data_IF_362648102872
#
_entry.id   IF_362648102872
#
_cell.length_a   1.000
_cell.length_b   1.000
_cell.length_c   1.000
_cell.angle_alpha   90.00
_cell.angle_beta   90.00
_cell.angle_gamma   90.00
#
_symmetry.space_group_name_H-M   'P 1'
#
loop_
_entity.id
_entity.type
_entity.pdbx_description
1 polymer ?
#
# COMPACT_ATOMS: atom_id res chain seq x y z
N UNK A 1 19.15 6.78 19.93
CA UNK A 1 17.85 7.02 19.61
C UNK A 1 16.78 5.46 19.76
N UNK A 2 16.36 5.30 20.94
CA UNK A 2 15.64 4.20 21.41
C UNK A 2 14.51 4.07 20.64
N UNK A 3 14.31 3.32 20.05
CA UNK A 3 13.10 2.32 19.21
C UNK A 3 12.11 2.57 20.09
N UNK A 4 10.86 3.53 20.27
CA UNK A 4 9.92 3.58 21.13
C UNK A 4 9.06 2.07 20.97
N UNK A 5 9.74 0.92 22.11
CA UNK A 5 9.45 -0.54 21.74
C UNK A 5 8.55 -1.03 20.68
N UNK A 6 9.10 -0.26 19.68
CA UNK A 6 8.55 -1.12 17.79
C UNK A 6 9.77 -2.12 17.96
N UNK A 7 9.50 -3.12 17.41
CA UNK A 7 9.97 -4.32 17.17
C UNK A 7 10.11 -4.65 15.67
N UNK A 8 9.13 -4.66 15.25
CA UNK A 8 8.50 -4.82 14.07
C UNK A 8 8.67 -3.85 12.62
N UNK A 9 9.07 -3.89 11.17
CA UNK A 9 8.47 -2.74 10.22
C UNK A 9 7.52 -3.75 9.25
N UNK A 10 6.07 -3.45 8.90
CA UNK A 10 5.45 -4.39 7.36
C UNK A 10 5.32 -2.94 6.64
N UNK A 11 5.93 -3.16 5.63
CA UNK A 11 6.36 -2.29 4.63
C UNK A 11 5.68 -2.94 3.46
N UNK A 12 4.35 -1.98 2.88
CA UNK A 12 3.81 -2.32 1.65
C UNK A 12 4.38 -1.59 0.09
N UNK A 13 5.49 -0.59 0.47
CA UNK A 13 6.14 0.17 -0.78
C UNK A 13 5.89 -0.94 -1.42
N UNK A 14 5.68 -0.60 -2.79
CA UNK A 14 5.96 -1.37 -4.16
C UNK A 14 7.53 -1.44 -4.49
N UNK A 15 8.33 -2.17 -3.98
CA UNK A 15 9.55 -3.05 -4.46
C UNK A 15 9.05 -3.48 -6.19
N UNK A 16 8.26 -2.39 -7.02
CA UNK A 16 7.98 -2.92 -8.27
C UNK A 16 9.18 -3.93 -9.07
N UNK A 17 9.20 -5.43 -9.17
CA UNK A 17 10.11 -5.65 -9.27
C UNK A 17 10.07 -6.02 -10.88
N UNK A 18 8.82 -6.05 -11.04
CA UNK A 18 9.04 -5.92 -12.90
C UNK A 18 9.13 -4.73 -13.45
N UNK A 19 8.53 -3.62 -12.90
CA UNK A 19 9.34 -2.12 -13.00
C UNK A 19 10.55 -2.05 -12.50
N UNK A 20 11.21 -2.06 -11.57
CA UNK A 20 12.47 -1.75 -10.63
C UNK A 20 13.50 -3.12 -11.38
N UNK A 21 12.89 -3.65 -11.86
CA UNK A 21 14.09 -4.65 -12.47
C UNK A 21 14.52 -4.31 -13.42
N UNK A 22 13.44 -3.18 -14.17
CA UNK A 22 14.06 -2.34 -15.54
C UNK A 22 14.01 -0.78 -15.24
N UNK A 23 13.61 -0.84 -14.21
CA UNK A 23 14.11 1.16 -13.46
C UNK A 23 15.64 0.76 -13.09
N UNK A 24 16.26 1.11 -13.80
CA UNK A 24 17.49 1.18 -13.51
C UNK A 24 17.61 2.20 -12.19
N UNK A 25 17.47 2.29 -11.27
CA UNK A 25 17.83 3.22 -10.51
C UNK A 25 17.99 4.81 -10.18
N UNK A 26 17.23 5.31 -11.14
CA UNK A 26 17.18 6.55 -11.40
C UNK A 26 16.18 7.85 -11.19
N UNK A 27 15.03 7.19 -11.32
CA UNK A 27 13.86 7.81 -10.92
C UNK A 27 13.29 8.45 -9.70
N UNK A 28 13.12 7.10 -9.07
CA UNK A 28 13.26 7.34 -7.32
C UNK A 28 13.88 7.76 -6.76
N UNK A 29 15.25 7.32 -6.91
CA UNK A 29 16.51 8.07 -6.45
C UNK A 29 16.37 9.38 -6.40
N UNK A 30 16.11 9.43 -8.15
CA UNK A 30 16.42 11.38 -8.37
C UNK A 30 15.37 11.84 -7.76
N UNK A 31 14.04 11.48 -7.45
CA UNK A 31 13.69 12.59 -6.23
C UNK A 31 13.34 12.41 -4.76
N UNK A 32 13.86 11.10 -4.96
CA UNK A 32 14.73 11.28 -3.30
C UNK A 32 16.07 12.06 -2.75
N UNK A 33 16.38 12.08 -4.03
CA UNK A 33 18.08 13.04 -3.92
C UNK A 33 17.33 14.11 -3.92
N UNK A 34 16.27 14.55 -4.89
CA UNK A 34 15.80 16.56 -4.63
C UNK A 34 15.19 16.89 -3.56
N UNK A 35 14.33 15.82 -3.03
CA UNK A 35 13.76 15.85 -1.15
C UNK A 35 15.29 15.84 -0.32
N UNK A 36 16.34 15.07 -0.89
CA UNK A 36 17.65 15.03 0.01
C UNK A 36 18.35 16.57 0.15
N UNK A 37 18.01 16.99 -1.42
CA UNK A 37 18.73 18.19 -1.70
C UNK A 37 18.14 19.50 -0.87
N UNK A 38 17.09 19.75 -0.83
CA UNK A 38 16.02 20.20 -0.10
C UNK A 38 16.89 20.01 1.39
N UNK A 39 16.63 18.92 2.15
CA UNK A 39 17.79 18.65 3.50
C UNK A 39 18.96 19.12 3.64
N UNK A 40 19.57 18.98 2.49
CA UNK A 40 21.43 19.14 2.40
C UNK A 40 21.54 20.56 2.83
N UNK A 41 20.53 21.45 3.59
CA UNK A 41 21.00 22.83 4.29
C UNK A 41 21.57 22.78 5.47
N UNK A 42 21.43 21.30 6.27
CA UNK A 42 21.93 20.58 7.25
C UNK A 42 22.85 20.04 7.46
N UNK A 43 24.11 21.34 7.75
CA UNK A 43 25.61 20.47 7.64
C UNK A 43 26.19 18.71 8.12
N UNK A 44 24.89 18.55 9.09
CA UNK A 44 25.07 17.12 9.84
C UNK A 44 24.83 15.85 9.07
N UNK A 45 24.05 16.29 7.68
CA UNK A 45 24.06 14.68 6.83
C UNK A 45 25.16 14.87 5.75
N UNK A 46 25.98 15.39 5.99
CA UNK A 46 26.94 15.61 4.76
C UNK A 46 27.85 14.35 4.72
N UNK A 47 28.37 13.66 5.67
CA UNK A 47 29.40 13.46 5.84
C UNK A 47 28.45 11.59 5.41
N UNK A 48 27.17 11.25 5.34
CA UNK A 48 26.82 9.73 5.26
C UNK A 48 26.10 9.43 4.28
N UNK A 49 26.48 10.47 3.07
CA UNK A 49 25.84 10.27 1.68
C UNK A 49 27.07 9.85 0.54
N UNK A 50 28.19 9.17 0.90
CA UNK A 50 28.66 8.45 -0.11
C UNK A 50 28.26 6.84 -0.30
N UNK A 51 27.31 6.39 0.48
CA UNK A 51 27.13 5.21 0.73
C UNK A 51 25.79 4.65 0.68
N UNK A 52 25.03 5.47 0.33
CA UNK A 52 23.63 5.17 0.34
C UNK A 52 22.55 5.11 -1.03
N UNK A 53 22.52 3.74 -1.76
CA UNK A 53 22.02 3.10 -2.21
C UNK A 53 20.79 2.34 -2.14
N UNK A 54 20.31 2.43 -0.80
CA UNK A 54 19.38 1.83 -0.56
C UNK A 54 18.86 2.39 0.80
N UNK A 55 17.01 1.85 1.05
CA UNK A 55 16.19 2.37 1.78
C UNK A 55 16.94 2.31 3.04
N UNK A 56 16.81 3.74 3.64
CA UNK A 56 17.13 3.50 5.37
C UNK A 56 16.51 2.90 6.53
N UNK A 57 17.29 1.75 6.74
CA UNK A 57 16.56 0.61 7.34
C UNK A 57 16.66 1.14 9.01
N UNK A 58 16.34 1.38 9.61
CA UNK A 58 16.56 1.64 11.34
C UNK A 58 17.27 0.47 11.85
N UNK A 59 18.49 -0.07 12.52
CA UNK A 59 19.16 -0.59 13.26
C UNK A 59 18.23 -1.62 14.20
N UNK A 60 18.38 -2.66 14.13
CA UNK A 60 17.28 -3.06 14.68
C UNK A 60 15.67 -3.94 14.74
N UNK A 61 15.55 -3.03 13.58
CA UNK A 61 14.21 -3.09 13.53
C UNK A 61 14.18 -4.70 12.51
N UNK A 62 12.73 -5.76 12.76
CA UNK A 62 12.58 -6.60 11.44
C UNK A 62 11.97 -5.80 10.70
N UNK A 63 12.25 -6.00 9.68
CA UNK A 63 11.69 -5.86 8.15
C UNK A 63 10.79 -6.93 7.53
N UNK A 64 9.68 -6.19 7.55
CA UNK A 64 8.65 -7.34 6.80
C UNK A 64 8.19 -6.95 5.26
N UNK A 65 8.71 -6.72 4.24
CA UNK A 65 8.46 -6.39 2.91
C UNK A 65 7.36 -7.16 1.80
N UNK A 66 6.33 -6.34 1.50
CA UNK A 66 5.09 -7.41 1.27
C UNK A 66 4.46 -6.79 0.61
N UNK A 67 4.30 -6.97 -1.13
CA UNK A 67 3.88 -6.93 -1.93
C UNK A 67 2.20 -6.77 -2.32
N UNK A 68 1.04 -6.21 -2.10
CA UNK A 68 -0.17 -6.17 -1.64
C UNK A 68 -0.47 -6.64 -3.13
N UNK A 69 -0.34 -5.57 -3.94
CA UNK A 69 -0.31 -5.38 -5.72
C UNK A 69 0.91 -5.99 -6.07
N UNK A 70 0.70 -7.36 -5.55
CA UNK A 70 1.68 -8.41 -6.45
C UNK A 70 1.40 -8.63 -8.07
N UNK A 71 1.94 -9.51 -8.74
CA UNK A 71 2.03 -9.80 -10.14
C UNK A 71 0.51 -10.05 -10.79
N UNK A 72 -0.62 -10.94 -9.36
CA UNK A 72 -1.74 -11.46 -9.39
C UNK A 72 -2.78 -10.31 -10.21
N UNK A 73 -2.47 -9.40 -8.85
CA UNK A 73 -3.11 -8.55 -9.04
C UNK A 73 -2.69 -6.99 -10.50
N UNK A 74 -1.73 -7.03 -10.54
CA UNK A 74 -1.11 -6.17 -11.99
C UNK A 74 -1.87 -7.17 -12.97
N UNK A 75 -1.61 -8.25 -13.34
CA UNK A 75 -2.12 -8.89 -14.00
C UNK A 75 -3.32 -8.53 -14.34
N UNK A 76 -4.64 -8.94 -13.05
CA UNK A 76 -5.13 -8.67 -13.68
C UNK A 76 -6.21 -6.85 -13.95
N UNK A 77 -4.81 -6.35 -13.64
CA UNK A 77 -5.83 -4.61 -14.26
C UNK A 77 -5.14 -4.51 -15.63
N UNK A 78 -4.37 -5.62 -15.92
CA UNK A 78 -4.04 -4.82 -17.45
C UNK A 78 -4.90 -5.99 -18.00
N UNK A 79 -5.82 -6.78 -18.03
CA UNK A 79 -6.41 -7.94 -18.86
C UNK A 79 -7.96 -6.62 -19.12
N UNK A 80 -8.17 -5.87 -17.41
CA UNK A 80 -9.42 -4.73 -17.78
C UNK A 80 -8.93 -3.94 -19.58
N UNK A 81 -7.29 -3.71 -19.80
CA UNK A 81 -7.35 -2.31 -20.94
C UNK A 81 -8.29 -3.28 -22.00
N UNK A 82 -8.54 -2.19 -22.74
CA UNK A 82 -8.78 -2.24 -24.39
C UNK A 82 -8.23 -3.23 -25.36
N UNK A 83 -8.39 -3.63 -26.02
CA UNK A 83 -7.32 -4.35 -26.73
C UNK A 83 -6.11 -2.66 -27.57
N UNK A 84 -6.77 -1.60 -27.58
CA UNK A 84 -6.28 -0.24 -28.07
C UNK A 84 -5.18 0.14 -26.62
N UNK A 85 -5.89 -0.12 -25.30
CA UNK A 85 -4.50 0.37 -24.37
C UNK A 85 -4.13 -1.08 -23.82
N UNK A 86 -4.16 -1.94 -23.71
CA UNK A 86 -2.82 -3.06 -24.46
C UNK A 86 -2.07 -2.40 -25.35
N UNK A 87 -2.36 -2.65 -26.27
CA UNK A 87 -1.20 -2.20 -27.58
C UNK A 87 -0.27 -1.43 -27.54
N UNK A 88 -1.21 0.24 -26.67
CA UNK A 88 -0.18 1.54 -26.46
C UNK A 88 0.62 1.10 -24.89
N UNK A 89 -0.18 0.37 -23.97
CA UNK A 89 0.90 0.09 -23.06
C UNK A 89 2.17 -1.10 -23.65
N UNK A 90 2.13 -1.75 -24.50
CA UNK A 90 3.02 -2.67 -24.59
C UNK A 90 3.81 -1.85 -25.55
N UNK A 91 3.53 -1.06 -26.66
CA UNK A 91 4.52 -0.14 -27.19
C UNK A 91 5.07 0.88 -26.54
N UNK A 92 4.47 1.31 -25.56
CA UNK A 92 5.05 2.55 -24.56
C UNK A 92 6.48 1.86 -23.91
N UNK A 93 5.58 0.96 -23.46
CA UNK A 93 7.07 -0.22 -22.73
C UNK A 93 7.91 -0.61 -23.63
N UNK A 94 8.01 -0.68 -24.77
CA UNK A 94 8.78 -1.34 -25.43
C UNK A 94 9.93 -0.28 -26.20
N UNK A 95 9.79 1.18 -26.33
CA UNK A 95 10.14 2.49 -26.32
C UNK A 95 10.70 3.19 -25.00
N UNK A 96 10.68 2.65 -23.52
CA UNK A 96 10.99 3.12 -22.59
C UNK A 96 9.98 4.23 -22.26
N UNK A 97 9.03 4.13 -22.31
CA UNK A 97 7.88 5.71 -22.24
C UNK A 97 7.40 5.07 -21.16
N UNK A 98 7.56 4.67 -20.30
CA UNK A 98 7.20 3.91 -18.59
C UNK A 98 6.04 4.25 -18.12
N UNK A 99 6.02 5.86 -17.89
CA UNK A 99 5.13 6.72 -16.98
C UNK A 99 3.80 6.94 -18.17
N UNK A 100 4.33 7.02 -18.94
CA UNK A 100 3.09 7.22 -20.22
C UNK A 100 2.21 5.88 -20.14
N UNK A 101 2.92 4.69 -20.26
CA UNK A 101 2.66 3.41 -20.35
C UNK A 101 1.39 3.24 -18.72
N UNK A 102 1.83 3.41 -17.65
CA UNK A 102 1.39 3.44 -16.40
C UNK A 102 0.25 4.34 -16.55
N UNK A 103 0.30 5.41 -16.94
CA UNK A 103 -1.04 6.34 -17.62
C UNK A 103 -2.05 5.67 -18.17
N UNK A 104 -1.94 5.00 -18.97
CA UNK A 104 -2.56 4.01 -20.11
C UNK A 104 -3.22 3.17 -18.74
N UNK A 105 -2.57 2.08 -18.05
CA UNK A 105 -4.02 1.59 -16.83
C UNK A 105 -4.41 2.84 -16.10
N UNK A 106 -3.97 4.27 -15.41
CA UNK A 106 -4.84 4.81 -14.71
C UNK A 106 -5.59 5.47 -15.60
N UNK A 107 -5.59 5.66 -16.65
CA UNK A 107 -6.79 6.27 -17.35
C UNK A 107 -7.93 5.40 -17.58
N UNK A 108 -7.22 4.16 -18.55
CA UNK A 108 -8.70 3.40 -18.86
C UNK A 108 -8.81 2.28 -18.01
N UNK A 109 -8.14 2.35 -16.66
CA UNK A 109 -8.77 0.93 -15.28
C UNK A 109 -8.79 1.44 -14.29
N UNK A 110 -7.91 2.51 -13.83
CA UNK A 110 -8.01 3.13 -12.03
C UNK A 110 -8.52 3.94 -11.89
N UNK A 111 -8.89 4.85 -12.79
CA UNK A 111 -9.69 6.14 -12.87
C UNK A 111 -11.60 5.89 -13.15
N UNK A 112 -11.59 4.90 -14.00
CA UNK A 112 -13.27 4.25 -14.25
C UNK A 112 -13.46 3.66 -12.83
N UNK A 113 -12.81 2.85 -12.05
CA UNK A 113 -13.10 2.13 -10.92
C UNK A 113 -13.05 2.93 -9.42
N UNK A 114 -12.07 4.09 -9.82
CA UNK A 114 -12.04 4.57 -8.38
C UNK A 114 -11.25 3.96 -7.64
N UNK A 115 -11.02 4.89 -6.31
CA UNK A 115 -10.39 4.12 -5.20
C UNK A 115 -11.12 3.15 -4.50
N UNK A 116 -12.03 3.00 -4.23
CA UNK A 116 -13.19 2.04 -3.81
C UNK A 116 -13.22 0.69 -4.48
N UNK A 117 -13.28 0.94 -5.90
CA UNK A 117 -13.62 -0.39 -6.47
C UNK A 117 -12.03 -1.23 -6.81
N UNK A 118 -11.20 -0.11 -6.51
CA UNK A 118 -10.16 -0.58 -6.90
C UNK A 118 -9.58 -1.39 -5.29
N UNK A 119 -9.40 -0.81 -4.37
CA UNK A 119 -9.80 -1.38 -2.60
C UNK A 119 -10.30 -2.55 -2.96
N UNK A 120 -11.77 -3.04 -3.02
CA UNK A 120 -12.51 -4.28 -3.41
C UNK A 120 -11.56 -5.46 -4.58
N UNK A 121 -11.10 -4.91 -5.43
CA UNK A 121 -10.36 -5.75 -6.47
C UNK A 121 -8.97 -6.20 -5.77
N UNK A 122 -8.33 -5.31 -4.95
CA UNK A 122 -7.18 -5.75 -4.25
C UNK A 122 -7.32 -6.56 -3.30
N UNK A 123 -8.86 -6.65 -2.97
CA UNK A 123 -8.95 -7.98 -1.54
C UNK A 123 -9.11 -9.26 -2.79
N UNK A 124 -9.76 -9.21 -3.43
CA UNK A 124 -10.32 -10.35 -4.48
C UNK A 124 -9.10 -10.79 -5.04
N UNK A 125 -7.77 -10.24 -5.46
CA UNK A 125 -6.90 -10.71 -6.10
C UNK A 125 -5.81 -10.51 -5.36
N UNK A 126 -5.45 -10.50 -4.03
CA UNK A 126 -3.98 -10.34 -3.33
C UNK A 126 -4.04 -11.21 -2.29
N UNK A 127 -5.90 -11.88 -1.82
CA UNK A 127 -5.63 -12.85 -0.77
C UNK A 127 -4.04 -13.39 -0.06
N UNK A 128 -3.26 -14.00 -1.13
CA UNK A 128 -2.37 -14.49 -0.92
C UNK A 128 -1.34 -14.21 0.39
N UNK A 129 -1.19 -12.33 -0.48
CA UNK A 129 -0.25 -11.22 0.30
C UNK A 129 -0.53 -10.37 1.32
N UNK A 130 -2.22 -10.74 1.27
CA UNK A 130 -2.64 -10.37 2.57
C UNK A 130 -2.70 -10.88 3.71
N UNK A 131 -2.80 -12.19 3.67
CA UNK A 131 -2.92 -13.60 4.23
C UNK A 131 -1.08 -13.39 5.06
N UNK A 132 -0.42 -13.43 4.34
CA UNK A 132 1.03 -12.97 4.86
C UNK A 132 1.07 -11.64 6.04
N UNK A 133 0.61 -10.56 5.23
CA UNK A 133 0.47 -9.71 5.89
C UNK A 133 0.17 -9.43 7.38
N UNK A 134 -1.08 -10.49 7.22
CA UNK A 134 -2.09 -10.30 8.71
C UNK A 134 -1.31 -11.65 9.63
N UNK A 135 -0.23 -12.52 9.08
CA UNK A 135 0.62 -13.36 9.69
C UNK A 135 1.18 -12.43 10.79
N UNK A 136 2.65 -11.60 10.34
CA UNK A 136 2.84 -10.65 11.03
C UNK A 136 2.77 -10.48 12.42
N UNK A 137 1.28 -10.00 12.79
CA UNK A 137 0.55 -9.43 14.11
C UNK A 137 0.53 -10.93 14.84
N UNK A 138 0.74 -11.85 14.24
CA UNK A 138 0.49 -13.24 15.29
C UNK A 138 1.84 -13.95 15.61
N UNK A 139 2.81 -13.14 15.72
CA UNK A 139 4.09 -13.26 16.64
C UNK A 139 4.62 -12.23 17.29
N UNK A 140 4.42 -12.59 18.94
CA UNK A 140 4.74 -11.48 20.18
C UNK A 140 5.91 -10.74 19.60
N UNK A 141 6.77 -11.71 19.17
CA UNK A 141 8.57 -10.73 18.72
C UNK A 141 8.49 -9.59 17.69
N UNK A 142 7.32 -9.83 17.15
CA UNK A 142 7.01 -8.31 16.11
C UNK A 142 6.13 -7.49 16.40
N UNK A 143 5.10 -7.30 17.26
CA UNK A 143 4.15 -6.86 18.21
C UNK A 143 5.25 -5.84 19.46
N UNK A 144 5.41 -4.69 19.25
CA UNK A 144 4.70 -3.63 18.34
C UNK A 144 5.48 -3.58 16.93
N UNK A 145 4.10 -3.44 15.87
CA UNK A 145 4.62 -3.28 14.70
C UNK A 145 3.87 -2.27 14.21
N UNK A 146 5.09 -1.72 13.06
CA UNK A 146 4.92 -0.09 12.42
C UNK A 146 4.40 -0.96 11.07
N UNK A 147 3.15 -0.26 10.58
CA UNK A 147 2.46 -0.72 9.01
C UNK A 147 2.63 0.81 8.54
N UNK A 148 3.28 0.36 7.50
CA UNK A 148 3.32 2.23 6.51
C UNK A 148 3.48 1.11 4.65
N UNK A 149 2.71 2.27 3.95
CA UNK A 149 2.68 1.91 2.65
C UNK A 149 3.81 3.22 1.86
N UNK A 150 3.80 3.96 0.68
CA UNK A 150 3.89 5.10 0.26
C UNK A 150 3.47 6.46 0.88
N UNK A 151 2.00 5.99 1.23
CA UNK A 151 1.07 7.51 1.57
C UNK A 151 0.49 6.62 2.60
N UNK A 152 0.82 6.04 3.43
CA UNK A 152 -0.04 5.40 4.56
C UNK A 152 -1.46 5.28 4.51
N UNK A 153 -2.14 5.85 3.33
CA UNK A 153 -3.36 5.53 3.02
C UNK A 153 -3.97 4.23 2.94
N UNK A 154 -4.21 3.64 1.38
CA UNK A 154 -4.91 2.75 0.62
C UNK A 154 -4.35 1.04 1.30
N UNK A 155 -3.33 0.84 1.28
CA UNK A 155 -2.78 -0.42 1.03
C UNK A 155 -2.85 -0.30 2.90
N UNK A 156 -1.95 0.42 3.73
CA UNK A 156 -2.03 0.26 5.33
C UNK A 156 -3.55 0.86 5.52
N UNK A 157 -4.39 1.45 5.35
CA UNK A 157 -5.89 1.34 5.55
C UNK A 157 -6.39 -0.05 5.11
N UNK A 158 -5.99 -0.93 3.98
CA UNK A 158 -7.13 -1.77 4.05
C UNK A 158 -6.24 -2.99 4.82
N UNK A 159 -5.15 -3.27 5.49
CA UNK A 159 -5.21 -4.22 6.03
C UNK A 159 -4.96 -3.88 7.71
N UNK A 160 -5.64 -2.41 8.07
CA UNK A 160 -5.23 -2.25 9.02
C UNK A 160 -7.18 -2.53 9.67
N UNK A 161 -7.97 -2.18 8.50
CA UNK A 161 -9.34 -2.59 8.54
C UNK A 161 -9.95 -3.92 8.48
N UNK A 162 -8.95 -4.60 7.97
CA UNK A 162 -9.17 -6.01 8.11
C UNK A 162 -8.75 -6.18 9.33
N UNK A 163 -7.60 -5.94 9.98
CA UNK A 163 -7.23 -6.53 11.70
C UNK A 163 -8.43 -6.21 12.48
N UNK A 164 -8.51 -4.82 12.47
CA UNK A 164 -10.00 -3.87 13.44
C UNK A 164 -11.05 -4.96 12.87
N UNK A 165 -11.78 -5.38 11.73
CA UNK A 165 -12.61 -5.96 11.38
C UNK A 165 -12.46 -7.41 12.26
N UNK A 166 -11.82 -8.52 12.03
CA UNK A 166 -11.22 -9.21 12.73
C UNK A 166 -11.46 -9.32 14.07
N UNK A 167 -11.28 -8.23 14.75
CA UNK A 167 -10.84 -7.99 16.22
C UNK A 167 -12.90 -7.71 16.63
N UNK A 168 -13.62 -7.43 16.26
CA UNK A 168 -14.73 -7.20 16.23
C UNK A 168 -15.28 -5.72 16.61
N UNK A 169 -14.45 -4.72 16.07
CA UNK A 169 -14.70 -3.36 16.09
C UNK A 169 -15.35 -2.59 15.25
N UNK A 170 -16.37 -1.84 16.11
CA UNK A 170 -17.63 -1.14 15.12
C UNK A 170 -17.13 -0.22 13.98
N UNK A 171 -17.72 -0.72 13.07
CA UNK A 171 -17.54 -0.20 11.65
C UNK A 171 -17.40 1.52 11.87
N UNK A 172 -18.51 1.89 12.79
CA UNK A 172 -18.21 4.05 12.57
C UNK A 172 -16.51 4.11 13.82
N UNK A 173 -16.16 3.46 14.35
CA UNK A 173 -14.52 3.67 14.96
C UNK A 173 -13.94 3.42 13.93
N UNK A 174 -13.84 2.20 12.67
CA UNK A 174 -12.48 2.32 11.85
C UNK A 174 -13.12 3.01 11.09
N UNK A 175 -14.37 3.33 10.90
CA UNK A 175 -13.98 4.69 9.42
C UNK A 175 -13.71 6.13 10.02
N UNK A 176 -14.43 6.46 11.28
CA UNK A 176 -13.25 7.19 11.80
C UNK A 176 -11.44 7.14 11.59
N UNK A 177 -11.11 5.97 12.35
CA UNK A 177 -9.40 5.77 12.01
C UNK A 177 -9.10 5.97 11.09
N UNK A 178 -9.73 5.65 9.54
CA UNK A 178 -8.99 6.00 8.70
C UNK A 178 -9.23 6.86 7.95
N UNK A 179 -10.51 7.63 7.83
CA UNK A 179 -10.42 9.20 7.72
C UNK A 179 -9.90 10.33 8.64
N UNK A 180 -9.07 10.01 9.87
CA UNK A 180 -7.91 10.52 10.00
C UNK A 180 -6.90 11.05 9.02
N UNK A 181 -6.28 9.80 8.07
CA UNK A 181 -5.48 9.69 7.34
C UNK A 181 -5.37 11.30 6.51
N UNK A 182 -6.83 11.84 6.22
CA UNK A 182 -6.89 13.23 5.28
C UNK A 182 -5.91 14.29 5.97
N UNK A 183 -6.31 14.75 7.37
CA UNK A 183 -5.60 15.93 7.53
C UNK A 183 -4.39 15.10 8.12
N UNK A 184 -3.93 14.20 8.18
CA UNK A 184 -2.27 13.73 7.93
C UNK A 184 -1.51 14.11 6.89
N UNK A 185 -1.92 14.03 6.04
CA UNK A 185 -1.62 14.32 4.58
C UNK A 185 -1.43 15.63 3.96
N UNK A 186 -2.09 16.66 4.46
CA UNK A 186 -2.15 18.00 4.23
C UNK A 186 -0.92 19.36 3.93
N UNK A 187 0.02 18.96 4.26
CA UNK A 187 1.21 19.28 4.34
C UNK A 187 2.49 18.77 3.40
N UNK A 188 1.54 17.96 2.98
CA UNK A 188 2.16 17.64 2.19
C UNK A 188 1.52 17.23 0.30
N UNK A 189 0.19 18.06 0.78
CA UNK A 189 -0.54 18.03 -0.41
C UNK A 189 0.06 18.50 -2.04
N UNK A 190 0.67 19.39 -2.08
CA UNK A 190 0.81 19.59 -3.40
C UNK A 190 1.84 19.00 -4.39
N UNK A 191 2.84 18.47 -3.16
CA UNK A 191 3.96 17.08 -4.21
C UNK A 191 3.01 16.07 -4.06
N UNK A 192 2.41 15.54 -3.72
CA UNK A 192 1.52 14.64 -3.36
C UNK A 192 0.72 14.36 -4.39
N UNK A 193 -0.50 15.44 -5.09
CA UNK A 193 -1.25 15.92 -6.01
C UNK A 193 0.01 15.70 -7.57
N UNK A 194 1.16 16.19 -7.97
CA UNK A 194 2.03 16.11 -8.63
C UNK A 194 2.22 15.01 -9.14
N UNK A 195 2.90 13.89 -7.52
CA UNK A 195 2.92 12.85 -8.03
C UNK A 195 1.68 11.80 -8.72
N UNK A 196 0.83 12.10 -8.11
CA UNK A 196 -0.82 11.44 -8.59
C UNK A 196 -1.13 11.87 -10.13
N UNK A 197 -0.69 13.25 -10.69
CA UNK A 197 -1.02 13.45 -11.81
C UNK A 197 0.29 12.89 -13.08
N UNK A 198 1.19 13.14 -12.23
CA UNK A 198 2.37 12.42 -13.32
C UNK A 198 2.15 10.85 -13.74
N UNK A 199 1.54 10.22 -12.73
CA UNK A 199 0.98 8.66 -12.90
C UNK A 199 -0.38 8.69 -13.35
N UNK A 200 -1.08 9.61 -14.20
CA UNK A 200 -1.94 9.95 -15.15
C UNK A 200 -3.08 9.81 -13.89
N UNK A 201 -3.35 9.96 -12.69
CA UNK A 201 -4.36 9.87 -11.68
C UNK A 201 -5.07 11.15 -11.81
N UNK A 202 -5.87 11.10 -10.87
CA UNK A 202 -6.82 12.43 -10.86
C UNK A 202 -6.60 13.15 -9.10
N UNK A 203 -7.46 14.30 -9.02
CA UNK A 203 -6.90 14.97 -7.44
C UNK A 203 -7.63 14.44 -6.33
N UNK A 204 -8.46 13.69 -6.92
CA UNK A 204 -9.65 12.86 -6.41
C UNK A 204 -8.68 11.42 -5.31
N UNK A 205 -8.14 11.17 -5.49
CA UNK A 205 -7.15 9.96 -5.34
C UNK A 205 -6.12 10.69 -4.35
N UNK A 206 -6.27 11.60 -3.68
CA UNK A 206 -5.18 12.02 -2.61
C UNK A 206 -6.03 11.97 -1.55
N UNK A 207 -7.52 12.12 -1.07
CA UNK A 207 -8.17 11.72 -0.21
C UNK A 207 -8.46 10.54 -0.01
N UNK A 208 -8.54 10.21 1.19
CA UNK A 208 -9.39 9.11 1.59
C UNK A 208 -10.93 8.59 0.84
N UNK A 209 -11.05 7.72 0.73
CA UNK A 209 -12.36 6.97 -0.05
C UNK A 209 -13.38 7.09 1.07
N UNK A 210 -14.45 8.24 1.19
CA UNK A 210 -15.81 8.40 2.21
C UNK A 210 -16.07 6.92 2.33
N UNK A 211 -16.45 6.16 1.71
CA UNK A 211 -16.90 5.32 1.99
C UNK A 211 -16.46 3.62 1.45
N UNK A 212 -15.27 3.96 2.14
CA UNK A 212 -14.15 2.80 2.06
C UNK A 212 -14.17 1.28 2.98
N UNK A 213 -15.12 2.02 3.95
CA UNK A 213 -14.82 0.85 5.12
C UNK A 213 -16.07 0.24 5.16
N UNK A 214 -16.91 1.42 5.16
CA UNK A 214 -18.48 0.80 4.76
C UNK A 214 -18.64 -0.15 3.65
N UNK A 215 -17.90 -0.24 2.24
CA UNK A 215 -18.22 -0.84 0.93
C UNK A 215 -17.30 -1.90 1.00
N UNK A 216 -16.29 -2.10 1.99
CA UNK A 216 -15.01 -3.04 2.31
C UNK A 216 -16.36 -4.13 3.13
N UNK A 217 -16.76 -3.82 3.94
CA UNK A 217 -17.45 -4.66 5.01
C UNK A 217 -18.92 -5.18 3.97
N UNK A 218 -19.49 -4.27 3.70
CA UNK A 218 -20.66 -4.72 2.80
C UNK A 218 -19.88 -6.02 1.81
N UNK A 219 -18.63 -5.91 0.76
CA UNK A 219 -18.15 -6.88 0.28
C UNK A 219 -17.54 -7.80 0.73
N UNK A 220 -17.70 -7.92 2.04
CA UNK A 220 -17.02 -9.00 2.70
C UNK A 220 -18.17 -9.97 3.24
N UNK A 221 -19.07 -9.25 3.30
CA UNK A 221 -20.56 -9.82 3.93
C UNK A 221 -21.32 -10.34 2.75
N UNK A 222 -21.34 -9.80 1.47
CA UNK A 222 -22.13 -10.20 0.10
C UNK A 222 -21.01 -11.53 -0.60
N UNK A 223 -20.16 -11.24 -0.41
CA UNK A 223 -19.33 -12.58 -1.56
C UNK A 223 -18.35 -13.11 -0.90
N UNK A 224 -17.78 -12.89 0.72
CA UNK A 224 -17.32 -13.71 1.28
C UNK A 224 -18.24 -14.33 3.06
N UNK A 225 -19.31 -14.05 3.10
CA UNK A 225 -19.89 -14.29 4.38
C UNK A 225 -19.22 -13.50 5.37
N UNK A 226 -18.84 -12.48 5.37
CA UNK A 226 -18.06 -11.58 6.80
C UNK A 226 -16.82 -11.81 6.47
N UNK A 227 -16.38 -11.19 7.42
CA UNK A 227 -14.62 -11.18 7.90
C UNK A 227 -14.24 -12.31 8.07
N UNK A 228 -14.81 -13.35 8.83
CA UNK A 228 -14.15 -14.89 8.78
C UNK A 228 -14.22 -15.63 7.56
N UNK A 229 -14.90 -15.47 6.64
CA UNK A 229 -15.74 -16.37 5.55
C UNK A 229 -14.49 -15.65 4.56
N UNK A 230 -14.11 -14.40 4.61
CA UNK A 230 -12.77 -14.45 3.80
C UNK A 230 -11.76 -13.98 4.57
N UNK A 231 -10.98 -14.25 5.65
CA UNK A 231 -9.92 -14.89 6.14
C UNK A 231 -9.94 -16.25 5.91
N UNK A 232 -11.16 -16.88 6.08
CA UNK A 232 -10.48 -18.44 5.83
C UNK A 232 -10.62 -18.48 4.74
N UNK A 233 -11.20 -18.40 3.09
CA UNK A 233 -10.51 -17.97 1.98
C UNK A 233 -9.59 -17.91 1.46
N UNK A 234 -9.00 -16.96 2.12
CA UNK A 234 -7.61 -16.41 1.70
C UNK A 234 -6.26 -17.14 2.59
N UNK A 235 -7.08 -18.07 3.82
CA UNK A 235 -6.02 -19.40 4.42
C UNK A 235 -5.68 -18.59 5.90
N UNK A 236 -6.28 -17.84 6.26
CA UNK A 236 -6.02 -17.28 7.85
C UNK A 236 -7.59 -17.80 8.09
N UNK A 237 -6.63 -18.76 9.04
CA UNK A 237 -7.67 -19.52 9.67
C UNK A 237 -8.50 -19.33 11.16
N UNK A 238 -9.12 -19.72 11.73
CA UNK A 238 -9.83 -19.64 12.60
C UNK A 238 -8.88 -19.70 14.05
N UNK A 239 -7.99 -20.28 14.08
CA UNK A 239 -6.40 -20.24 15.03
C UNK A 239 -5.67 -19.18 14.77
N UNK A 240 -5.76 -18.69 13.54
CA UNK A 240 -4.79 -17.77 13.36
C UNK A 240 -5.77 -16.12 13.41
N UNK A 241 -6.65 -16.43 13.71
CA UNK A 241 -7.48 -15.69 14.58
C UNK A 241 -7.93 -15.43 15.62
N UNK A 242 -8.00 -16.48 16.35
CA UNK A 242 -8.09 -16.66 17.87
C UNK A 242 -6.94 -15.97 18.72
N UNK A 243 -5.68 -16.02 17.76
CA UNK A 243 -3.95 -15.75 18.13
C UNK A 243 -4.07 -14.49 18.01
N UNK A 244 -4.93 -13.57 16.88
CA UNK A 244 -4.78 -12.11 16.52
C UNK A 244 -5.46 -11.84 17.92
N UNK A 245 -6.77 -11.86 17.90
CA UNK A 245 -7.62 -11.52 18.92
C UNK A 245 -6.33 -11.30 20.27
N UNK A 246 -6.13 -12.67 20.47
CA UNK A 246 -5.49 -12.94 22.03
C UNK A 246 -4.50 -12.05 22.19
N UNK A 247 -3.31 -11.57 20.77
CA UNK A 247 -2.39 -10.47 21.06
C UNK A 247 -2.53 -9.04 20.91
N UNK A 248 -3.83 -8.93 20.09
CA UNK A 248 -4.18 -7.56 20.08
C UNK A 248 -4.99 -6.78 21.37
N UNK A 249 -6.05 -7.96 21.64
CA UNK A 249 -6.82 -7.69 22.82
C UNK A 249 -6.50 -7.45 23.96
N UNK A 250 -6.64 -7.10 25.26
CA UNK A 250 -6.30 -7.10 26.76
C UNK A 250 -7.31 -8.15 27.44
#
# INVERSE_FOLDING_TARGET
>A
MDSNGITSVLNFRDVGSTVNRFQGRRTEHAQQARKRKTDLQIPALLQSNAALAEPVQIPGLKYHDIRITGGRFEWFLVRQLSWWGLYRLVVLFLLGYRNEGISVLASEVMVPRGLVRLGLDTLDQSGEEIAKALRVFLNPLTTPTLVHCTQGKDRTGMIITLVLLALDVPLEAIEHDYMLTSGALESEREERLTEIREIGLTDDWFEPAPDMIARTARHLDEDYGGIVGYLGKIGFDQYDCQKLKKLLLY
#
